data_IF_885247776077
#
_entry.id   IF_885247776077
#
_cell.length_a   1.000
_cell.length_b   1.000
_cell.length_c   1.000
_cell.angle_alpha   90.00
_cell.angle_beta   90.00
_cell.angle_gamma   90.00
#
_symmetry.space_group_name_H-M   'P 1'
#
loop_
_entity.id
_entity.type
_entity.pdbx_description
1 polymer ?
#
# COMPACT_ATOMS: atom_id res chain seq x y z
N UNK A 1 -0.78 -24.34 24.06
CA UNK A 1 -1.37 -23.30 24.31
C UNK A 1 -0.90 -22.09 23.86
N UNK A 2 -1.40 -21.42 22.93
CA UNK A 2 -1.00 -20.12 22.22
C UNK A 2 -1.95 -19.06 22.30
N UNK A 3 -1.02 -18.52 23.08
CA UNK A 3 -1.40 -16.64 23.22
C UNK A 3 -1.12 -15.85 22.21
N UNK A 4 -1.75 -14.93 21.85
CA UNK A 4 -1.39 -13.58 20.82
C UNK A 4 -1.28 -12.65 21.33
N UNK A 5 -1.32 -11.07 21.81
CA UNK A 5 -0.89 -10.17 22.48
C UNK A 5 -0.74 -9.20 21.59
N UNK A 6 -0.92 -7.85 21.50
CA UNK A 6 -0.86 -7.05 20.56
C UNK A 6 -0.74 -5.58 21.77
N UNK A 7 0.03 -4.47 21.07
CA UNK A 7 -0.02 -3.40 21.86
C UNK A 7 -0.37 -2.04 21.27
N UNK A 8 -0.89 -0.81 21.28
CA UNK A 8 -1.14 0.06 20.87
C UNK A 8 -0.26 1.17 20.35
N UNK A 9 -0.44 1.94 19.19
CA UNK A 9 -0.36 2.99 18.79
C UNK A 9 -1.89 3.92 18.69
N UNK A 10 -1.63 5.24 18.70
CA UNK A 10 -3.25 6.26 19.14
C UNK A 10 -3.53 6.28 18.11
N UNK A 11 -4.34 5.79 17.07
CA UNK A 11 -5.07 6.43 16.29
C UNK A 11 -6.16 5.37 15.46
N UNK A 12 -5.28 4.39 14.56
CA UNK A 12 -6.41 3.22 14.33
C UNK A 12 -5.42 2.19 14.48
N UNK A 13 -5.89 1.05 14.74
CA UNK A 13 -4.84 -0.33 15.08
C UNK A 13 -4.16 -1.02 14.10
N UNK A 14 -3.42 -0.69 13.65
CA UNK A 14 -2.46 -1.50 13.06
C UNK A 14 -0.74 -0.59 12.39
N UNK A 15 -0.04 -1.42 12.16
CA UNK A 15 1.44 -1.34 11.54
C UNK A 15 1.24 -2.17 10.26
N UNK A 16 1.74 -1.57 9.13
CA UNK A 16 2.59 -2.18 8.16
C UNK A 16 4.28 -2.31 7.93
N UNK A 17 4.76 -3.53 8.03
CA UNK A 17 6.53 -3.40 7.45
C UNK A 17 6.33 -4.00 5.86
N UNK A 18 6.16 -3.39 4.76
CA UNK A 18 6.35 -3.73 3.71
C UNK A 18 7.88 -3.51 3.14
N UNK A 19 8.60 -4.61 2.02
CA UNK A 19 9.75 -4.10 1.01
C UNK A 19 9.35 -4.52 0.14
N UNK A 20 9.61 -3.63 -1.01
CA UNK A 20 9.75 -3.74 -2.08
C UNK A 20 11.36 -4.22 -3.19
N UNK A 21 11.54 -5.18 -4.11
CA UNK A 21 12.42 -5.35 -4.18
C UNK A 21 12.23 -5.35 -6.34
N UNK A 22 13.14 -4.44 -6.64
CA UNK A 22 12.85 -4.80 -8.09
C UNK A 22 13.88 -5.79 -8.81
N UNK A 23 13.53 -6.80 -9.16
CA UNK A 23 14.27 -7.66 -10.55
C UNK A 23 14.37 -6.94 -11.58
N UNK A 24 15.29 -8.05 -12.78
CA UNK A 24 15.26 -7.76 -13.94
C UNK A 24 14.13 -7.74 -14.91
N UNK A 25 13.24 -8.59 -14.54
CA UNK A 25 11.70 -8.49 -15.22
C UNK A 25 10.43 -8.31 -14.15
N UNK A 26 10.22 -7.97 -13.07
CA UNK A 26 9.11 -7.53 -12.13
C UNK A 26 9.65 -7.36 -10.91
N UNK A 27 8.79 -6.71 -9.81
CA UNK A 27 8.98 -6.29 -8.69
C UNK A 27 8.52 -7.57 -7.22
N UNK A 28 9.02 -7.64 -6.93
CA UNK A 28 8.81 -8.19 -5.55
C UNK A 28 8.11 -7.34 -4.58
N UNK A 29 7.12 -7.52 -3.62
CA UNK A 29 6.05 -6.92 -2.77
C UNK A 29 5.93 -7.71 -1.66
N UNK A 30 6.71 -7.40 -0.50
CA UNK A 30 6.25 -8.09 0.66
C UNK A 30 5.94 -7.49 1.97
N UNK A 31 4.74 -7.84 2.34
CA UNK A 31 4.03 -6.91 3.44
C UNK A 31 4.10 -7.73 4.66
N UNK A 32 4.05 -7.29 6.03
CA UNK A 32 4.07 -7.60 7.01
C UNK A 32 2.66 -6.86 7.87
N UNK A 33 2.02 -6.93 8.29
CA UNK A 33 0.47 -6.21 8.67
C UNK A 33 0.44 -6.85 9.88
N UNK A 34 0.46 -5.90 10.89
CA UNK A 34 -0.25 -6.42 12.08
C UNK A 34 -1.78 -5.36 12.21
N UNK A 35 -2.59 -5.49 12.55
CA UNK A 35 -4.25 -4.81 12.61
C UNK A 35 -4.71 -5.44 13.72
N UNK A 36 -5.96 -4.67 14.53
CA UNK A 36 -7.08 -4.92 15.26
C UNK A 36 -8.19 -4.66 13.87
N UNK A 37 -9.08 -6.04 13.86
CA UNK A 37 -10.35 -5.94 13.29
C UNK A 37 -11.29 -6.69 14.47
N UNK A 38 -12.70 -5.80 14.83
CA UNK A 38 -13.51 -6.14 15.94
C UNK A 38 -12.78 -6.34 17.24
N UNK A 39 -12.21 -5.69 17.52
CA UNK A 39 -11.26 -6.45 18.95
C UNK A 39 -10.37 -7.20 18.94
N UNK A 40 -10.27 -8.03 17.23
CA UNK A 40 -9.79 -9.11 17.41
C UNK A 40 -8.48 -8.87 17.10
N UNK A 41 -6.95 -9.11 17.62
CA UNK A 41 -5.57 -9.09 17.08
C UNK A 41 -5.20 -10.18 15.43
N UNK A 42 -4.51 -9.15 14.76
CA UNK A 42 -4.08 -10.23 13.15
C UNK A 42 -2.98 -10.06 12.97
N UNK A 43 -2.07 -10.93 12.67
CA UNK A 43 -0.97 -11.14 11.85
C UNK A 43 -1.25 -11.49 10.56
N UNK A 44 -1.39 -10.91 9.15
CA UNK A 44 -0.93 -11.40 8.23
C UNK A 44 0.29 -10.71 7.42
N UNK A 45 0.29 -11.82 6.67
CA UNK A 45 1.38 -11.73 5.36
C UNK A 45 0.99 -11.62 3.99
N UNK A 46 1.55 -10.77 2.87
CA UNK A 46 1.55 -10.90 1.58
C UNK A 46 2.92 -11.25 0.68
N UNK A 47 2.86 -11.88 0.03
CA UNK A 47 3.91 -11.65 -1.25
C UNK A 47 2.69 -11.47 -2.64
N UNK A 48 3.26 -10.50 -3.00
CA UNK A 48 2.62 -9.32 -4.23
C UNK A 48 4.10 -9.46 -5.30
N UNK A 49 3.55 -9.97 -6.75
CA UNK A 49 4.36 -10.27 -8.10
C UNK A 49 3.90 -8.94 -8.87
N UNK A 50 4.68 -7.60 -9.15
CA UNK A 50 4.15 -6.77 -9.92
C UNK A 50 5.26 -6.74 -10.93
N UNK A 51 4.37 -6.61 -12.25
CA UNK A 51 5.17 -6.22 -13.78
C UNK A 51 5.95 -5.34 -13.29
N UNK A 52 6.71 -4.69 -14.45
CA UNK A 52 7.58 -3.52 -14.86
C UNK A 52 6.98 -2.70 -14.95
N UNK A 53 5.82 -2.83 -15.33
CA UNK A 53 4.46 -1.92 -15.83
C UNK A 53 3.53 -1.47 -14.70
N UNK A 54 3.73 -1.90 -13.47
CA UNK A 54 2.97 -1.59 -12.23
C UNK A 54 1.54 -2.35 -12.12
N UNK A 55 1.61 -3.15 -13.64
CA UNK A 55 0.54 -4.88 -13.18
C UNK A 55 0.62 -5.31 -12.36
N UNK A 56 -0.31 -5.69 -11.34
CA UNK A 56 -0.08 -7.00 -10.58
C UNK A 56 -0.13 -7.98 -11.22
N UNK A 57 0.92 -9.45 -11.27
CA UNK A 57 0.72 -10.52 -11.71
C UNK A 57 -0.27 -11.38 -11.01
N UNK A 58 0.46 -11.18 -9.17
CA UNK A 58 -0.01 -12.65 -8.47
C UNK A 58 0.42 -12.15 -7.21
N UNK A 59 -0.58 -12.19 -6.07
CA UNK A 59 -0.61 -12.05 -4.71
C UNK A 59 -1.32 -13.43 -4.23
N UNK A 60 -0.52 -13.37 -2.74
CA UNK A 60 -0.45 -14.76 -2.05
C UNK A 60 -0.78 -13.29 -0.81
N UNK A 61 -1.63 -14.47 -0.01
CA UNK A 61 -1.80 -13.80 1.32
C UNK A 61 -2.39 -15.19 2.34
N UNK A 62 -1.77 -14.69 3.37
CA UNK A 62 -1.45 -15.62 4.74
C UNK A 62 -2.22 -15.45 5.70
N UNK A 63 -3.20 -15.40 6.80
CA UNK A 63 -3.61 -15.11 8.11
C UNK A 63 -3.20 -15.79 9.05
N UNK A 64 -3.68 -15.53 10.16
CA UNK A 64 -3.07 -16.27 11.16
C UNK A 64 -3.43 -17.33 10.89
N UNK A 65 -2.47 -18.38 11.38
CA UNK A 65 -2.57 -20.04 11.44
C UNK A 65 -2.68 -20.88 9.71
N UNK A 66 -2.91 -20.05 8.86
CA UNK A 66 -3.13 -20.73 7.56
C UNK A 66 -1.59 -21.31 7.10
N UNK A 67 -2.21 -22.40 6.84
CA UNK A 67 -1.04 -23.50 6.10
C UNK A 67 -0.54 -23.03 4.96
N UNK A 68 -1.51 -22.50 4.06
CA UNK A 68 -1.66 -22.79 2.98
C UNK A 68 -2.60 -21.14 2.39
N UNK A 69 -2.14 -20.29 1.82
CA UNK A 69 -2.21 -18.64 1.20
C UNK A 69 -3.48 -19.02 0.38
N UNK A 70 -3.99 -17.79 0.64
CA UNK A 70 -5.04 -17.15 -0.27
C UNK A 70 -4.58 -16.63 -1.82
N UNK A 71 -4.90 -16.79 -2.53
CA UNK A 71 -3.47 -16.98 -3.81
C UNK A 71 -4.88 -16.53 -4.34
N UNK A 72 -4.47 -14.58 -5.86
CA UNK A 72 -5.60 -14.08 -6.56
C UNK A 72 -4.07 -13.68 -7.44
N UNK A 73 -4.17 -14.34 -8.93
CA UNK A 73 -3.46 -14.06 -9.94
C UNK A 73 -3.80 -14.15 -11.54
N UNK A 74 -3.10 -13.31 -12.24
CA UNK A 74 -3.18 -13.45 -13.91
C UNK A 74 -2.71 -14.17 -14.08
N UNK A 75 -3.52 -15.20 -15.27
CA UNK A 75 -3.14 -16.02 -16.02
C UNK A 75 -3.60 -15.80 -17.30
N UNK A 76 -3.44 -16.53 -18.31
CA UNK A 76 -3.70 -16.90 -20.00
C UNK A 76 -4.39 -15.60 -20.58
N UNK A 77 -4.15 -14.56 -21.31
CA UNK A 77 -4.44 -13.53 -21.83
C UNK A 77 -5.06 -12.40 -21.03
N UNK A 78 -4.29 -12.03 -19.70
CA UNK A 78 -4.67 -10.84 -18.86
C UNK A 78 -6.30 -11.48 -17.83
N UNK A 79 -6.03 -12.67 -18.04
CA UNK A 79 -7.63 -13.21 -17.15
C UNK A 79 -7.31 -13.22 -15.41
N UNK A 80 -8.33 -12.89 -14.61
CA UNK A 80 -8.03 -13.23 -13.54
C UNK A 80 -8.42 -14.49 -12.52
N UNK A 81 -7.79 -15.30 -11.75
CA UNK A 81 -8.21 -16.68 -11.48
C UNK A 81 -7.84 -16.50 -9.79
N UNK A 82 -8.79 -16.40 -8.72
CA UNK A 82 -9.02 -16.91 -7.53
C UNK A 82 -8.99 -18.18 -6.50
N UNK A 83 -7.89 -18.50 -5.89
CA UNK A 83 -7.41 -20.32 -5.55
C UNK A 83 -8.13 -20.81 -6.90
N UNK A 84 -7.58 -20.48 -7.83
CA UNK A 84 -7.68 -21.82 -9.25
C UNK A 84 -8.66 -21.99 -9.67
N UNK A 85 -9.57 -21.15 -9.54
CA UNK A 85 -10.73 -20.60 -10.59
C UNK A 85 -11.31 -19.68 -11.29
N UNK A 86 -10.76 -19.30 -12.41
CA UNK A 86 -11.45 -18.24 -13.43
C UNK A 86 -12.69 -17.41 -12.56
N UNK A 87 -12.66 -15.95 -12.81
CA UNK A 87 -13.54 -14.79 -12.55
C UNK A 87 -13.90 -13.75 -13.64
N UNK A 88 -14.58 -14.00 -14.63
CA UNK A 88 -15.11 -13.46 -15.42
C UNK A 88 -15.26 -12.09 -14.15
N UNK A 89 -15.60 -11.79 -13.56
CA UNK A 89 -16.15 -10.35 -13.43
C UNK A 89 -14.89 -9.55 -12.96
N UNK A 90 -13.82 -9.69 -12.81
CA UNK A 90 -12.73 -9.54 -12.57
C UNK A 90 -12.28 -8.88 -13.97
N UNK A 91 -12.16 -9.70 -15.21
CA UNK A 91 -11.46 -9.46 -16.70
C UNK A 91 -11.88 -7.80 -16.78
N UNK A 92 -10.73 -7.19 -17.08
CA UNK A 92 -10.34 -5.94 -17.47
C UNK A 92 -9.36 -5.08 -16.05
N UNK A 93 -9.75 -6.11 -15.25
CA UNK A 93 -8.85 -5.41 -13.84
C UNK A 93 -7.58 -5.73 -13.79
N UNK A 94 -6.52 -4.46 -13.76
CA UNK A 94 -5.16 -4.68 -14.14
C UNK A 94 -4.41 -4.89 -12.29
N UNK A 95 -4.91 -4.81 -11.35
CA UNK A 95 -4.46 -4.37 -10.15
C UNK A 95 -5.20 -4.87 -8.95
N UNK A 96 -4.07 -5.44 -8.38
CA UNK A 96 -5.64 -5.83 -7.11
C UNK A 96 -5.54 -4.86 -6.26
N UNK A 97 -6.17 -4.40 -5.02
CA UNK A 97 -6.76 -3.56 -4.04
C UNK A 97 -6.76 -4.51 -3.17
N UNK A 98 -6.15 -4.00 -2.06
CA UNK A 98 -6.00 -5.19 -0.60
C UNK A 98 -6.69 -4.02 0.41
N UNK A 99 -7.56 -4.35 1.27
CA UNK A 99 -7.80 -3.31 2.54
C UNK A 99 -6.79 -3.17 3.90
N UNK A 100 -6.07 -3.87 3.62
CA UNK A 100 -4.88 -4.00 4.45
C UNK A 100 -3.70 -2.97 4.31
N UNK A 101 -3.46 -2.54 3.05
CA UNK A 101 -2.57 -1.48 2.79
C UNK A 101 -2.75 -1.20 2.01
N UNK A 102 -1.62 0.81 2.27
CA UNK A 102 -2.15 1.82 1.39
C UNK A 102 -1.61 1.43 -0.10
N UNK A 103 -0.25 0.87 0.05
CA UNK A 103 0.15 0.41 -1.04
C UNK A 103 -0.54 -0.14 -2.63
N UNK A 104 -1.53 -0.21 -2.24
CA UNK A 104 -2.39 -0.40 -3.47
C UNK A 104 -2.70 0.62 -4.23
N UNK A 105 -2.69 1.86 -4.06
CA UNK A 105 -2.81 2.76 -5.03
C UNK A 105 -1.87 3.33 -5.37
N UNK A 106 -0.43 2.83 -5.05
CA UNK A 106 0.83 2.97 -5.84
C UNK A 106 1.17 2.01 -6.91
N UNK A 107 -0.33 1.39 -6.86
CA UNK A 107 -0.01 0.73 -8.12
C UNK A 107 -0.61 1.33 -9.05
N UNK A 108 -1.99 1.50 -9.60
CA UNK A 108 -2.17 2.36 -10.46
C UNK A 108 -1.69 3.79 -10.99
N UNK A 109 -0.93 4.50 -9.17
CA UNK A 109 -0.46 5.98 -9.82
C UNK A 109 0.96 6.03 -10.38
N UNK A 110 1.84 4.94 -10.44
CA UNK A 110 2.29 4.38 -10.86
C UNK A 110 2.89 3.85 -12.45
N UNK A 111 1.32 3.40 -12.76
CA UNK A 111 1.77 2.66 -14.39
C UNK A 111 1.57 3.76 -15.37
N UNK A 112 0.90 4.93 -15.23
CA UNK A 112 0.89 5.80 -16.29
C UNK A 112 1.59 7.57 -15.87
N UNK A 113 1.93 8.31 -17.13
CA UNK A 113 2.03 10.01 -16.39
C UNK A 113 0.79 10.23 -16.31
N UNK A 114 0.73 11.32 -15.50
CA UNK A 114 -0.28 12.25 -15.26
C UNK A 114 -0.22 13.69 -15.67
N UNK A 115 -1.45 14.04 -16.16
CA UNK A 115 -1.18 16.07 -16.20
C UNK A 115 -2.20 16.33 -14.66
N UNK A 116 -1.88 18.07 -14.56
CA UNK A 116 -2.59 18.01 -13.87
C UNK A 116 -4.32 18.63 -14.27
N UNK A 117 -4.75 17.87 -13.53
CA UNK A 117 -6.32 17.75 -13.58
C UNK A 117 -7.09 16.73 -14.34
N UNK A 118 -5.71 16.00 -14.76
CA UNK A 118 -6.34 14.20 -14.92
C UNK A 118 -7.02 13.37 -14.48
N UNK A 119 -8.15 13.01 -15.06
CA UNK A 119 -8.82 11.92 -14.30
C UNK A 119 -8.76 11.01 -14.97
N UNK A 120 -9.12 9.61 -14.13
CA UNK A 120 -8.38 8.36 -14.62
C UNK A 120 -9.17 7.50 -13.76
N UNK A 121 -10.11 6.27 -14.58
CA UNK A 121 -10.62 5.44 -13.83
C UNK A 121 -10.05 4.19 -13.82
N UNK A 122 -9.89 3.03 -13.24
CA UNK A 122 -9.55 1.93 -12.83
C UNK A 122 -10.12 0.47 -12.05
N UNK A 123 -10.12 -0.26 -13.10
CA UNK A 123 -10.81 -1.71 -12.75
C UNK A 123 -10.02 -2.34 -11.61
N UNK A 124 -10.04 -2.49 -10.37
CA UNK A 124 -9.52 -3.67 -9.44
C UNK A 124 -9.74 -4.57 -9.30
N UNK A 125 -8.99 -5.70 -9.18
CA UNK A 125 -9.26 -6.68 -7.60
C UNK A 125 -9.79 -6.47 -6.67
N UNK A 126 -10.53 -5.65 -5.91
CA UNK A 126 -10.68 -5.84 -4.69
C UNK A 126 -10.63 -6.62 -3.80
N UNK A 127 -9.71 -6.92 -2.51
CA UNK A 127 -9.77 -8.38 -1.85
C UNK A 127 -9.58 -7.81 -0.43
N UNK A 128 -11.00 -8.10 0.19
CA UNK A 128 -11.26 -7.65 1.72
C UNK A 128 -10.25 -9.05 2.17
N UNK A 129 -9.32 -8.72 2.49
CA UNK A 129 -8.21 -9.56 3.28
C UNK A 129 -8.92 -9.94 4.46
N UNK A 130 -9.74 -9.67 5.34
CA UNK A 130 -10.25 -10.78 6.43
C UNK A 130 -11.67 -11.06 6.15
N UNK A 131 -12.56 -11.11 5.68
CA UNK A 131 -13.64 -11.10 5.28
C UNK A 131 -13.24 -12.29 3.71
N UNK A 132 -12.17 -12.63 3.33
CA UNK A 132 -11.81 -13.37 2.14
C UNK A 132 -12.89 -13.36 1.07
N UNK A 133 -13.66 -11.52 0.89
CA UNK A 133 -14.23 -11.42 -0.30
C UNK A 133 -13.28 -11.14 -1.52
N UNK A 134 -13.80 -11.63 -2.83
CA UNK A 134 -12.96 -11.10 -4.20
C UNK A 134 -13.99 -10.41 -4.92
N UNK A 135 -14.08 -9.21 -5.50
CA UNK A 135 -14.95 -8.67 -6.42
C UNK A 135 -14.34 -6.99 -7.37
N UNK A 136 -14.58 -7.17 -8.23
CA UNK A 136 -14.39 -6.00 -8.69
C UNK A 136 -14.63 -4.77 -8.72
N UNK A 137 -13.92 -3.88 -8.53
CA UNK A 137 -14.34 -2.24 -7.50
C UNK A 137 -13.37 -1.05 -9.06
N UNK A 138 -14.56 -0.80 -9.15
CA UNK A 138 -13.82 0.87 -9.73
C UNK A 138 -13.24 1.88 -8.98
N UNK A 139 -12.68 2.71 -9.37
CA UNK A 139 -11.21 3.41 -8.38
C UNK A 139 -11.38 4.42 -9.19
N UNK A 140 -11.58 5.51 -8.75
CA UNK A 140 -11.12 7.34 -10.10
C UNK A 140 -9.98 7.74 -8.93
N UNK A 141 -8.92 8.23 -10.14
CA UNK A 141 -7.90 9.16 -9.40
C UNK A 141 -7.90 10.28 -10.35
N UNK A 142 -7.80 11.33 -9.60
CA UNK A 142 -7.75 12.70 -10.20
C UNK A 142 -6.18 13.34 -9.90
N UNK A 143 -5.40 13.62 -10.73
CA UNK A 143 -4.23 14.04 -10.23
C UNK A 143 -4.52 16.01 -9.82
N UNK A 144 -4.18 16.18 -8.88
CA UNK A 144 -4.66 17.63 -8.31
C UNK A 144 -2.87 18.32 -8.17
N UNK A 145 -2.18 18.15 -8.68
CA UNK A 145 -0.95 18.80 -8.91
C UNK A 145 0.36 18.16 -7.65
N UNK A 146 1.10 19.24 -7.30
CA UNK A 146 2.29 19.03 -6.54
C UNK A 146 1.89 20.10 -5.57
N UNK A 147 2.61 19.96 -4.17
CA UNK A 147 1.89 20.81 -3.08
C UNK A 147 3.28 19.81 -1.82
N UNK A 148 4.22 21.01 -1.30
CA UNK A 148 5.43 20.94 -0.35
C UNK A 148 6.05 19.69 -1.37
N UNK A 149 6.31 19.88 -2.76
CA UNK A 149 7.05 18.56 -3.22
C UNK A 149 6.53 17.15 -3.21
N UNK A 150 5.33 17.23 -2.84
CA UNK A 150 4.25 15.77 -2.85
C UNK A 150 3.19 15.88 -3.77
N UNK A 151 2.94 14.70 -4.42
CA UNK A 151 2.03 14.76 -5.59
C UNK A 151 0.64 14.44 -5.03
N UNK A 152 -0.79 15.38 -5.30
CA UNK A 152 -1.99 15.21 -4.37
C UNK A 152 -2.89 14.73 -5.27
N UNK A 153 -3.55 13.45 -5.00
CA UNK A 153 -4.46 12.53 -5.67
C UNK A 153 -5.93 12.74 -5.17
N UNK A 154 -6.58 13.44 -5.94
CA UNK A 154 -8.07 12.82 -5.31
C UNK A 154 -8.30 11.20 -5.67
N UNK A 155 -8.68 10.70 -4.39
CA UNK A 155 -8.99 9.49 -5.21
C UNK A 155 -10.56 9.41 -4.73
N UNK A 156 -11.56 8.92 -5.54
CA UNK A 156 -12.96 8.14 -5.27
C UNK A 156 -12.78 6.49 -5.54
N UNK A 157 -14.02 6.25 -4.24
CA UNK A 157 -14.42 4.61 -4.88
C UNK A 157 -15.68 4.78 -4.23
N UNK A 158 -16.58 4.37 -4.83
CA UNK A 158 -18.08 4.38 -4.22
C UNK A 158 -18.56 5.99 -4.16
N UNK A 159 -18.87 5.84 -2.46
CA UNK A 159 -19.26 7.03 -1.95
C UNK A 159 -18.04 7.94 -1.36
N UNK A 160 -17.01 7.14 -1.16
CA UNK A 160 -15.85 7.31 -0.46
C UNK A 160 -14.54 8.32 -1.32
N UNK A 161 -14.42 9.33 -0.22
CA UNK A 161 -13.18 10.16 -1.10
C UNK A 161 -12.46 10.93 -0.28
N UNK A 162 -11.12 11.03 -0.97
CA UNK A 162 -9.36 11.34 0.04
C UNK A 162 -9.03 11.67 -0.93
N UNK A 163 -8.50 13.19 -0.36
CA UNK A 163 -7.07 13.38 -1.03
C UNK A 163 -6.12 12.61 -0.31
N UNK A 164 -5.67 11.56 -1.28
CA UNK A 164 -4.25 11.25 -1.34
C UNK A 164 -2.63 12.24 -1.20
N UNK A 165 -1.76 11.73 -0.38
CA UNK A 165 -0.45 12.59 -0.17
C UNK A 165 0.05 11.39 -0.72
N UNK A 166 1.09 11.94 -1.96
CA UNK A 166 2.10 10.83 -2.52
C UNK A 166 3.37 11.66 -2.97
N UNK A 167 4.39 11.05 -2.63
CA UNK A 167 5.96 11.23 -2.87
C UNK A 167 6.20 11.54 -4.49
N UNK A 168 7.48 11.50 -4.84
CA UNK A 168 8.09 11.54 -6.38
C UNK A 168 7.87 10.31 -6.48
N UNK A 169 8.75 9.32 -5.98
CA UNK A 169 8.52 7.89 -6.64
C UNK A 169 7.06 6.98 -6.42
N UNK A 170 6.03 8.15 -6.09
CA UNK A 170 4.87 7.06 -5.95
C UNK A 170 3.96 6.62 -4.77
N UNK A 171 4.91 6.43 -3.57
CA UNK A 171 4.17 5.58 -2.65
C UNK A 171 3.17 6.79 -1.96
N UNK A 172 2.28 6.29 -1.27
CA UNK A 172 1.67 6.93 0.08
C UNK A 172 2.16 6.99 1.07
N UNK A 173 2.26 8.78 1.35
CA UNK A 173 2.68 9.28 2.23
C UNK A 173 1.55 10.10 3.34
N UNK A 174 0.31 10.06 2.56
CA UNK A 174 -0.76 9.97 4.23
C UNK A 174 -2.18 9.57 3.28
N UNK A 175 -2.87 9.34 3.65
CA UNK A 175 -4.35 8.54 3.26
C UNK A 175 -4.82 9.21 4.77
N UNK A 176 -5.88 10.16 4.38
CA UNK A 176 -6.52 11.33 5.92
C UNK A 176 -7.01 10.20 6.17
N UNK A 177 -7.17 10.05 7.36
CA UNK A 177 -8.08 9.08 8.58
C UNK A 177 -7.58 7.78 8.46
N UNK A 178 -7.14 7.12 7.36
CA UNK A 178 -6.72 5.60 7.58
C UNK A 178 -5.30 5.16 7.63
N UNK A 179 -4.31 5.51 6.67
CA UNK A 179 -2.71 5.34 6.73
C UNK A 179 -1.73 6.64 7.00
N UNK A 180 -0.67 6.71 7.89
CA UNK A 180 -0.15 7.55 7.69
C UNK A 180 1.97 6.72 7.22
N UNK A 181 2.25 7.34 6.20
CA UNK A 181 3.84 6.56 6.45
C UNK A 181 4.83 7.37 7.64
N UNK A 182 5.24 6.14 8.60
CA UNK A 182 6.16 6.41 8.91
C UNK A 182 7.52 6.89 8.88
N UNK A 183 8.03 5.64 7.93
CA UNK A 183 9.27 6.24 7.45
C UNK A 183 9.55 5.04 6.53
N UNK A 184 10.26 5.36 5.36
CA UNK A 184 11.47 5.13 3.87
C UNK A 184 12.62 5.24 3.96
N UNK A 185 12.95 3.83 3.65
CA UNK A 185 14.41 3.53 3.48
C UNK A 185 14.76 3.07 2.57
N UNK A 186 15.36 3.52 0.97
CA UNK A 186 16.29 2.72 -0.12
C UNK A 186 17.42 2.33 0.36
N UNK A 187 17.59 1.40 0.23
CA UNK A 187 18.72 0.50 0.47
C UNK A 187 19.42 0.08 -1.17
N UNK A 188 20.71 0.53 -1.19
CA UNK A 188 21.24 0.12 -2.72
C UNK A 188 21.19 0.99 -3.54
N UNK A 189 20.77 2.87 -3.09
CA UNK A 189 21.02 3.46 -4.47
C UNK A 189 22.00 4.00 -3.91
N UNK A 190 23.41 3.95 -4.62
CA UNK A 190 24.46 5.06 -4.26
C UNK A 190 23.50 6.47 -3.98
N UNK A 191 23.51 6.58 -3.00
CA UNK A 191 23.33 8.56 -2.79
C UNK A 191 23.99 8.98 -1.52
N UNK A 192 24.93 9.66 -1.90
CA UNK A 192 25.63 10.69 -1.66
C UNK A 192 25.64 11.04 0.06
N UNK A 193 26.44 10.73 0.95
CA UNK A 193 26.12 11.11 2.57
C UNK A 193 26.18 12.99 2.01
N UNK A 194 25.09 13.38 3.13
CA UNK A 194 24.38 15.03 3.16
C UNK A 194 24.61 14.80 4.58
N UNK A 195 25.49 14.97 5.70
CA UNK A 195 24.93 14.98 6.70
C UNK A 195 23.76 15.80 7.71
N UNK A 196 22.83 15.55 7.77
CA UNK A 196 22.20 16.44 8.81
C UNK A 196 22.62 16.69 9.87
N UNK A 197 23.47 17.70 9.77
CA UNK A 197 23.32 18.11 11.69
C UNK A 197 22.36 18.63 12.17
N UNK A 198 21.60 17.93 12.62
CA UNK A 198 20.48 18.24 14.03
C UNK A 198 20.72 19.70 14.73
N UNK A 199 20.08 20.43 15.28
CA UNK A 199 19.95 21.83 15.29
C UNK A 199 19.86 20.78 17.10
N UNK A 200 20.78 21.17 18.11
CA UNK A 200 20.15 20.80 19.88
C UNK A 200 20.28 22.22 20.29
N UNK A 201 18.91 22.13 21.19
CA UNK A 201 18.40 23.68 21.52
C UNK A 201 19.68 23.29 22.61
N UNK A 202 20.17 24.80 23.34
CA UNK A 202 20.35 25.12 24.22
C UNK A 202 19.52 26.25 25.59
N UNK A 203 18.94 25.45 26.31
CA UNK A 203 18.13 26.33 26.87
C UNK A 203 18.86 26.91 28.06
N UNK A 204 18.85 27.92 28.99
CA UNK A 204 19.62 28.57 29.91
C UNK A 204 19.75 28.11 31.33
N UNK A 205 21.04 28.01 32.02
CA UNK A 205 21.56 27.93 33.49
C UNK A 205 21.43 29.30 33.55
N UNK A 206 20.12 29.06 34.75
CA UNK A 206 20.11 30.22 36.47
C UNK A 206 21.09 29.91 37.14
N UNK A 207 22.11 31.13 37.31
CA UNK A 207 22.74 31.53 38.51
C UNK A 207 23.86 30.27 39.61
N UNK A 208 25.02 31.13 39.89
CA UNK A 208 25.08 32.07 40.86
C UNK A 208 26.72 32.24 41.42
N UNK A 209 26.87 33.87 41.29
CA UNK A 209 27.99 34.12 42.37
C UNK A 209 27.63 35.69 42.44
#
# INVERSE_FOLDING_TARGET
MEQRVIWDHIESAGAEYLTLKKFARHMEVRGTVLLVDQGTPHQLTYDLKVGLDWKTKKVKIFRDGDTEPFVVQVENQDKWWVNGRYDENLDGATNVDLTITPFSNSLPINRVSWNIGERRTFKMVYIDVLRKEVMPLLQVYTYLGDTNGHRIFQYRCREYENALVIDKQGWVVEYPGVFNRESIITIGSEASSEQSHSFLTNAPTTESF
#
